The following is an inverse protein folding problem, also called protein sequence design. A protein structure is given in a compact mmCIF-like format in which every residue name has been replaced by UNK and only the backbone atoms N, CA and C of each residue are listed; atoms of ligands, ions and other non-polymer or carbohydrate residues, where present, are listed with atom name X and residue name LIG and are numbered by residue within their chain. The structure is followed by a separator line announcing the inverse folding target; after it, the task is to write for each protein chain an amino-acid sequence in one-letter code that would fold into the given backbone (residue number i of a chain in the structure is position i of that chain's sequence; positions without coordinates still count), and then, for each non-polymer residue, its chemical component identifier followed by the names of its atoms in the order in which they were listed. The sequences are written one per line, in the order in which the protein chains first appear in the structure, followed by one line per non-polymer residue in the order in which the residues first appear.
data_IF_517848113505
#
_entry.id   IF_517848113505
#
_cell.length_a   1.000
_cell.length_b   1.000
_cell.length_c   1.000
_cell.angle_alpha   90.00
_cell.angle_beta   90.00
_cell.angle_gamma   90.00
#
_symmetry.space_group_name_H-M   'P 1'
#
loop_
_entity.id
_entity.type
_entity.pdbx_description
1 polymer ?
#
# COMPACT_ATOMS: atom_id res chain seq x y z
N UNK A 1 36.16 82.10 -28.00
CA UNK A 1 35.63 81.25 -26.26
C UNK A 1 36.47 80.07 -26.57
N UNK A 2 37.97 79.80 -26.36
CA UNK A 2 38.65 79.86 -25.44
C UNK A 2 38.11 78.43 -24.80
N UNK A 3 38.80 77.12 -24.25
CA UNK A 3 40.46 76.88 -24.10
C UNK A 3 40.14 75.32 -24.06
N UNK A 4 41.39 74.62 -24.24
CA UNK A 4 41.40 73.19 -24.22
C UNK A 4 42.10 72.61 -22.46
N UNK A 5 42.60 71.61 -22.45
CA UNK A 5 42.45 70.45 -21.17
C UNK A 5 43.92 70.26 -20.73
N UNK A 6 43.82 69.19 -20.09
CA UNK A 6 44.67 68.62 -19.23
C UNK A 6 44.45 68.19 -17.87
N UNK A 7 45.06 67.49 -16.97
CA UNK A 7 46.19 66.11 -17.17
C UNK A 7 45.72 65.29 -15.27
N UNK A 8 46.39 63.79 -15.75
CA UNK A 8 47.43 63.22 -15.97
C UNK A 8 47.38 62.89 -14.14
N UNK A 9 47.46 61.82 -13.56
CA UNK A 9 48.48 61.51 -13.13
C UNK A 9 48.11 60.14 -11.63
N UNK A 10 48.90 58.90 -11.81
CA UNK A 10 49.29 57.98 -10.66
C UNK A 10 51.13 58.28 -10.22
N UNK A 11 51.53 57.43 -9.72
CA UNK A 11 51.12 56.23 -8.57
C UNK A 11 51.71 56.46 -7.11
N UNK A 12 51.33 55.31 -5.99
CA UNK A 12 52.30 54.58 -5.71
C UNK A 12 52.76 55.09 -3.71
N UNK A 13 52.90 54.66 -3.12
CA UNK A 13 53.20 53.37 -2.39
C UNK A 13 52.56 53.50 -0.75
N UNK A 14 52.23 52.08 -0.17
CA UNK A 14 52.99 50.89 0.71
C UNK A 14 52.47 51.81 2.32
N UNK A 15 51.76 51.10 3.10
CA UNK A 15 52.35 50.78 4.61
C UNK A 15 51.99 50.14 5.41
N UNK A 16 52.83 49.15 5.44
CA UNK A 16 52.82 47.58 6.89
C UNK A 16 51.81 47.80 8.09
N UNK A 17 51.78 45.88 8.71
CA UNK A 17 51.26 45.41 9.58
C UNK A 17 50.38 45.39 10.27
N UNK A 18 49.69 44.68 10.82
CA UNK A 18 50.42 42.59 11.61
C UNK A 18 49.18 41.93 11.73
N UNK A 19 49.88 40.74 11.36
CA UNK A 19 49.00 39.40 11.54
C UNK A 19 49.39 38.95 12.97
N UNK A 20 48.72 38.05 13.84
CA UNK A 20 48.77 36.94 14.97
C UNK A 20 46.94 36.65 15.11
N UNK A 21 46.78 35.63 15.76
CA UNK A 21 47.40 34.34 15.40
C UNK A 21 45.77 33.40 15.24
N UNK A 22 46.09 32.11 15.39
CA UNK A 22 44.75 30.92 14.60
C UNK A 22 44.74 30.15 16.39
N UNK A 23 43.76 30.49 16.94
CA UNK A 23 43.14 29.67 17.76
C UNK A 23 42.60 28.06 17.99
N UNK A 24 43.04 27.19 17.67
CA UNK A 24 42.45 25.90 17.77
C UNK A 24 40.96 25.98 18.81
N UNK A 25 40.04 25.95 18.52
CA UNK A 25 38.63 25.39 19.86
C UNK A 25 39.09 23.72 19.49
N UNK A 26 39.30 23.42 20.71
CA UNK A 26 39.09 21.71 20.99
C UNK A 26 37.42 21.50 20.73
N UNK A 27 37.41 19.79 20.51
CA UNK A 27 36.10 18.73 19.95
C UNK A 27 36.08 19.01 21.65
N UNK A 28 34.81 19.21 22.02
CA UNK A 28 33.68 19.37 23.28
C UNK A 28 32.83 17.64 22.57
N UNK A 29 33.03 16.72 23.44
CA UNK A 29 31.76 15.57 23.11
C UNK A 29 30.52 16.11 23.69
N UNK A 30 29.83 16.12 22.87
CA UNK A 30 28.35 15.94 23.57
C UNK A 30 27.86 14.66 24.37
N UNK A 31 27.37 14.86 25.23
CA UNK A 31 26.86 14.13 26.21
C UNK A 31 25.55 13.69 25.72
N UNK A 32 24.88 12.84 25.99
CA UNK A 32 22.54 12.98 25.81
C UNK A 32 22.91 12.91 27.44
N UNK A 33 22.00 14.16 28.27
CA UNK A 33 20.76 14.25 29.25
C UNK A 33 19.72 13.21 29.29
N UNK A 34 20.06 12.67 29.74
CA UNK A 34 19.13 11.57 30.83
C UNK A 34 17.66 12.15 30.57
N UNK A 35 16.74 12.09 30.68
CA UNK A 35 15.35 12.27 30.77
C UNK A 35 14.73 11.21 31.15
N UNK A 36 14.72 11.60 32.47
CA UNK A 36 13.65 10.90 33.64
C UNK A 36 11.89 10.35 33.31
N UNK A 37 11.82 9.54 33.10
CA UNK A 37 10.56 9.00 32.88
C UNK A 37 9.71 8.79 34.39
N UNK A 38 8.30 9.44 34.43
CA UNK A 38 7.70 9.43 35.48
C UNK A 38 6.83 7.70 34.77
N UNK A 39 6.90 7.21 35.69
CA UNK A 39 6.15 6.14 35.30
C UNK A 39 4.71 5.68 35.87
N UNK A 40 3.77 5.15 34.11
CA UNK A 40 3.08 4.76 34.60
C UNK A 40 2.72 3.46 34.21
N UNK A 41 2.89 2.19 34.79
CA UNK A 41 2.77 1.53 34.52
C UNK A 41 1.76 1.02 33.28
N UNK A 42 1.84 0.51 32.46
CA UNK A 42 1.29 -0.22 31.40
C UNK A 42 2.36 -1.46 30.60
N UNK A 43 1.95 -2.28 31.26
CA UNK A 43 3.18 -3.26 30.70
C UNK A 43 2.41 -3.80 29.19
N UNK A 44 2.80 -3.10 28.14
CA UNK A 44 2.83 -3.14 26.74
C UNK A 44 3.46 -4.61 26.54
N UNK A 45 3.36 -5.68 26.32
CA UNK A 45 4.69 -6.42 26.21
C UNK A 45 4.54 -5.96 24.33
N UNK A 46 5.76 -5.56 23.95
CA UNK A 46 6.31 -5.69 23.01
C UNK A 46 6.32 -6.78 22.47
N UNK A 47 5.32 -7.53 21.14
CA UNK A 47 5.62 -8.58 20.96
C UNK A 47 6.46 -8.63 19.51
N UNK A 48 7.82 -8.94 19.75
CA UNK A 48 8.79 -8.55 18.56
C UNK A 48 7.85 -10.14 17.27
N UNK A 49 7.43 -9.25 16.24
CA UNK A 49 6.89 -10.22 14.91
C UNK A 49 8.34 -10.99 14.56
N UNK A 50 7.93 -12.17 14.42
CA UNK A 50 8.92 -13.38 14.19
C UNK A 50 9.49 -13.16 12.73
N UNK A 51 10.69 -13.22 12.58
CA UNK A 51 11.40 -13.13 11.29
C UNK A 51 11.45 -14.36 10.29
N UNK A 52 10.65 -14.32 9.89
CA UNK A 52 10.14 -15.81 8.72
C UNK A 52 11.03 -15.56 7.50
N UNK A 53 11.58 -16.48 6.96
CA UNK A 53 12.44 -16.66 6.09
C UNK A 53 12.57 -16.43 4.45
N UNK A 54 11.05 -15.91 4.22
CA UNK A 54 10.61 -15.26 3.07
C UNK A 54 10.07 -13.93 3.75
N UNK A 55 9.81 -13.31 2.79
CA UNK A 55 9.49 -12.03 2.73
C UNK A 55 9.14 -11.20 1.63
N UNK A 56 8.01 -9.88 1.52
CA UNK A 56 7.51 -9.75 0.16
C UNK A 56 8.46 -7.97 -0.19
N UNK A 57 8.77 -7.82 -0.87
CA UNK A 57 9.22 -6.33 -1.48
C UNK A 57 8.36 -5.68 -2.13
N UNK A 58 7.83 -4.47 -1.74
CA UNK A 58 6.36 -4.25 -1.73
C UNK A 58 6.17 -2.99 -3.02
N UNK A 59 5.12 -2.89 -3.51
CA UNK A 59 4.90 -1.38 -4.09
C UNK A 59 3.40 -1.02 -4.17
N UNK A 60 3.48 0.29 -4.36
CA UNK A 60 2.05 0.70 -4.66
C UNK A 60 1.50 1.81 -5.13
N UNK A 61 0.36 1.30 -6.30
CA UNK A 61 0.32 2.20 -7.13
C UNK A 61 -1.55 2.40 -6.76
N UNK A 62 -1.97 3.67 -6.62
CA UNK A 62 -3.07 4.10 -6.54
C UNK A 62 -3.36 5.52 -7.46
N UNK A 63 -5.18 5.74 -8.09
CA UNK A 63 -5.74 6.50 -8.58
C UNK A 63 -7.30 6.52 -7.91
N UNK A 64 -7.47 7.77 -7.27
CA UNK A 64 -9.12 8.08 -6.99
C UNK A 64 -10.07 8.53 -8.56
N UNK A 65 -11.10 8.41 -8.12
CA UNK A 65 -12.19 8.51 -9.20
C UNK A 65 -12.45 10.35 -7.99
N UNK A 66 -12.61 10.07 -7.44
CA UNK A 66 -12.64 11.40 -6.46
C UNK A 66 -11.62 11.45 -5.02
N UNK A 67 -11.74 12.51 -4.76
CA UNK A 67 -11.00 12.84 -3.05
C UNK A 67 -11.71 11.91 -2.35
N UNK A 68 -11.34 11.29 -1.26
CA UNK A 68 -11.94 10.01 -0.48
C UNK A 68 -12.38 11.06 0.68
N UNK A 69 -13.72 10.52 1.16
CA UNK A 69 -14.59 11.06 2.00
C UNK A 69 -13.59 10.96 3.48
N UNK A 70 -13.37 12.47 4.05
CA UNK A 70 -13.12 12.31 5.10
C UNK A 70 -13.31 11.64 6.64
N UNK A 71 -12.83 10.98 7.07
CA UNK A 71 -13.44 9.71 8.73
C UNK A 71 -13.69 10.75 9.26
N UNK A 72 -14.67 10.16 9.96
CA UNK A 72 -15.98 11.12 11.34
C UNK A 72 -14.79 10.92 12.46
N UNK A 73 -15.13 11.45 13.36
CA UNK A 73 -14.65 11.59 14.70
C UNK A 73 -15.05 10.01 14.86
N UNK A 74 -14.01 9.26 16.08
CA UNK A 74 -13.07 9.99 16.26
C UNK A 74 -11.73 9.44 15.44
N UNK A 75 -12.20 8.85 13.98
CA UNK A 75 -11.13 8.32 13.25
C UNK A 75 -10.70 9.45 11.97
N UNK A 76 -10.60 11.16 12.78
CA UNK A 76 -9.66 11.98 12.39
C UNK A 76 -8.69 11.84 12.10
N UNK A 77 -8.30 12.51 10.93
CA UNK A 77 -6.85 13.05 10.94
C UNK A 77 -7.25 14.69 11.03
N UNK A 78 -6.34 15.17 12.03
CA UNK A 78 -6.48 17.01 12.31
C UNK A 78 -6.71 17.89 10.79
N UNK A 79 -7.89 18.51 10.24
CA UNK A 79 -7.68 19.48 8.94
C UNK A 79 -6.54 19.98 8.85
N UNK A 80 -6.45 20.16 7.36
CA UNK A 80 -5.51 21.31 7.03
C UNK A 80 -6.33 22.44 6.44
N UNK A 81 -6.00 23.28 7.29
CA UNK A 81 -6.82 24.65 6.77
C UNK A 81 -5.33 25.78 6.86
N UNK A 82 -4.64 26.38 5.66
CA UNK A 82 -4.20 27.80 5.23
C UNK A 82 -4.25 28.40 6.21
N UNK A 83 -3.50 29.03 7.01
CA UNK A 83 -3.37 30.42 7.05
C UNK A 83 -1.88 30.29 7.44
N UNK A 84 -1.17 31.85 6.71
CA UNK A 84 0.14 32.05 6.45
C UNK A 84 0.95 32.59 7.50
N UNK A 85 2.19 31.71 7.44
CA UNK A 85 3.55 32.26 8.13
C UNK A 85 4.63 32.34 7.00
N UNK A 86 5.11 33.33 6.33
CA UNK A 86 6.18 32.81 5.39
C UNK A 86 7.36 33.15 6.36
N UNK A 87 7.78 32.39 7.43
CA UNK A 87 8.98 31.94 7.92
C UNK A 87 8.76 31.08 9.01
N UNK A 88 9.18 29.63 8.90
CA UNK A 88 9.59 28.77 9.43
C UNK A 88 10.10 27.45 8.76
N UNK A 89 11.90 27.39 8.31
CA UNK A 89 12.68 26.26 7.76
C UNK A 89 12.33 24.70 8.28
N UNK A 90 12.06 24.26 7.15
CA UNK A 90 12.44 22.83 7.36
C UNK A 90 12.69 22.05 8.56
N UNK A 91 12.06 20.37 8.95
CA UNK A 91 12.11 19.63 9.17
C UNK A 91 11.03 18.90 9.66
N UNK A 92 10.69 17.64 9.37
CA UNK A 92 9.36 16.67 9.49
C UNK A 92 8.13 17.13 9.28
N UNK A 93 7.75 16.66 8.15
CA UNK A 93 6.29 16.24 7.71
C UNK A 93 5.91 15.07 8.96
N UNK A 94 5.21 15.68 9.76
CA UNK A 94 4.48 14.95 10.89
C UNK A 94 2.75 14.09 10.16
N UNK A 95 3.60 13.09 10.47
CA UNK A 95 2.48 12.26 9.56
C UNK A 95 0.97 12.44 9.85
N UNK A 96 -0.01 13.32 9.21
CA UNK A 96 -1.61 13.31 9.71
C UNK A 96 -2.14 12.02 9.50
N UNK A 97 -2.19 10.92 10.91
CA UNK A 97 -2.59 10.05 10.50
C UNK A 97 -3.92 9.50 11.60
N UNK A 98 -4.69 8.77 11.25
CA UNK A 98 -5.83 8.54 11.97
C UNK A 98 -5.86 7.10 12.98
N UNK A 99 -6.65 7.49 13.96
CA UNK A 99 -6.38 6.43 15.00
C UNK A 99 -7.50 5.43 15.04
N UNK A 100 -7.42 4.47 16.12
CA UNK A 100 -8.50 3.80 16.29
C UNK A 100 -8.14 2.98 17.52
N UNK A 101 -9.05 3.06 18.72
CA UNK A 101 -8.40 2.75 20.32
C UNK A 101 -6.81 3.39 20.91
N UNK A 102 -6.71 4.33 20.17
CA UNK A 102 -4.87 4.68 20.51
C UNK A 102 -4.57 3.94 19.92
N UNK A 103 -4.53 3.29 18.66
CA UNK A 103 -3.36 2.66 18.13
C UNK A 103 -3.46 3.73 16.33
N UNK A 104 -2.20 3.64 15.86
CA UNK A 104 -2.61 4.29 14.44
C UNK A 104 -3.34 3.46 13.33
N UNK A 105 -4.33 4.05 12.61
CA UNK A 105 -4.53 3.27 11.61
C UNK A 105 -3.69 2.79 10.39
N UNK A 106 -3.69 1.27 10.19
CA UNK A 106 -2.33 1.10 9.35
C UNK A 106 -3.13 0.77 7.99
N UNK A 107 -2.15 1.17 6.84
CA UNK A 107 -2.16 1.21 5.24
C UNK A 107 -2.72 2.45 4.88
N UNK A 108 -3.08 2.52 3.45
CA UNK A 108 -3.55 3.62 2.53
C UNK A 108 -5.13 4.01 1.98
N UNK A 109 -5.48 4.85 2.04
CA UNK A 109 -6.31 5.15 1.80
C UNK A 109 -6.73 5.99 0.27
N UNK A 110 -7.69 5.12 -0.88
CA UNK A 110 -7.62 5.59 -2.19
C UNK A 110 -9.70 6.00 -2.50
N UNK A 111 -9.81 6.96 -2.45
CA UNK A 111 -11.04 7.04 -2.46
C UNK A 111 -12.09 6.08 -1.83
N UNK A 112 -12.53 5.42 -1.95
CA UNK A 112 -13.09 4.40 -0.94
C UNK A 112 -12.71 3.17 -0.78
N UNK A 113 -11.52 2.66 -1.74
CA UNK A 113 -10.29 1.56 -1.58
C UNK A 113 -9.66 1.96 0.02
N UNK A 114 -9.14 0.98 0.07
CA UNK A 114 -8.25 0.99 1.23
C UNK A 114 -6.99 -0.29 0.80
N UNK A 115 -5.88 -0.06 0.60
CA UNK A 115 -4.49 -0.85 0.61
C UNK A 115 -3.69 -0.52 1.78
N UNK A 116 -3.13 -2.50 1.93
CA UNK A 116 -1.98 -2.50 2.93
C UNK A 116 -0.48 -3.36 2.20
N UNK A 117 0.23 -3.11 2.80
CA UNK A 117 1.34 -3.71 2.44
C UNK A 117 2.52 -3.72 3.74
N UNK A 118 2.67 -4.84 3.90
CA UNK A 118 4.27 -5.58 5.08
C UNK A 118 4.74 -6.67 3.98
N UNK A 119 6.19 -6.89 4.98
CA UNK A 119 6.74 -7.82 4.12
C UNK A 119 5.96 -9.05 4.75
N UNK A 120 5.09 -9.33 5.33
CA UNK A 120 3.90 -10.94 5.21
C UNK A 120 2.73 -11.00 5.17
N UNK A 121 2.45 -9.20 4.29
CA UNK A 121 0.86 -9.17 4.15
C UNK A 121 0.55 -8.61 2.97
N UNK A 122 0.10 -8.46 2.42
CA UNK A 122 -0.43 -7.87 0.96
C UNK A 122 -2.24 -7.49 0.78
N UNK A 123 -2.66 -6.47 1.06
CA UNK A 123 -4.59 -6.53 0.54
C UNK A 123 -4.82 -5.28 -0.23
N UNK A 124 -5.99 -5.54 -0.92
CA UNK A 124 -7.00 -4.73 -1.92
C UNK A 124 -8.22 -4.84 -1.27
N UNK A 125 -8.64 -3.70 -0.70
CA UNK A 125 -10.19 -3.49 -0.28
C UNK A 125 -10.93 -2.22 -0.95
N UNK A 126 -12.31 -2.81 -2.04
CA UNK A 126 -12.45 -1.97 -2.43
C UNK A 126 -14.00 -1.71 -1.32
N UNK A 127 -14.48 -0.25 -1.03
CA UNK A 127 -15.46 0.34 -0.48
C UNK A 127 -16.52 0.40 -1.20
N UNK A 128 -17.57 0.17 -0.98
CA UNK A 128 -18.82 0.46 -1.59
C UNK A 128 -18.93 1.34 -1.90
N UNK A 129 -18.89 2.63 -3.27
CA UNK A 129 -19.04 3.44 -3.60
C UNK A 129 -20.56 4.44 -3.47
N UNK A 130 -21.28 3.30 -3.50
CA UNK A 130 -23.42 3.57 -3.25
C UNK A 130 -23.09 4.16 -1.80
N UNK A 131 -22.33 4.27 -0.56
CA UNK A 131 -22.42 4.38 0.47
C UNK A 131 -22.12 6.17 1.07
N UNK A 132 -21.93 6.50 -0.22
CA UNK A 132 -21.30 8.27 -0.14
C UNK A 132 -22.93 9.15 -0.84
N UNK A 133 -23.88 8.26 -0.80
CA UNK A 133 -25.06 8.92 -1.05
C UNK A 133 -25.36 8.74 -0.06
N UNK A 134 -25.10 8.32 1.25
CA UNK A 134 -25.72 8.51 2.23
C UNK A 134 -24.94 9.17 3.42
N UNK A 135 -26.23 10.04 4.32
CA UNK A 135 -24.95 11.00 5.02
C UNK A 135 -23.98 10.31 5.99
N UNK A 136 -24.60 9.21 6.98
CA UNK A 136 -23.67 7.64 7.59
C UNK A 136 -22.93 7.35 6.63
N UNK A 137 -22.48 7.08 5.82
CA UNK A 137 -21.83 6.22 5.17
C UNK A 137 -20.68 6.48 4.48
N UNK A 138 -19.86 5.60 4.66
CA UNK A 138 -17.98 5.73 4.73
C UNK A 138 -17.46 4.32 4.81
N UNK A 139 -17.70 3.71 3.20
CA UNK A 139 -17.47 3.60 2.24
C UNK A 139 -15.80 3.20 2.60
N UNK A 140 -15.03 3.86 2.55
CA UNK A 140 -13.52 4.24 2.90
C UNK A 140 -13.03 4.28 4.22
N UNK A 141 -13.58 4.19 4.93
CA UNK A 141 -13.56 4.17 6.55
C UNK A 141 -13.62 2.66 6.52
N UNK A 142 -14.55 2.01 6.25
CA UNK A 142 -14.65 0.81 6.19
C UNK A 142 -13.28 -0.70 5.58
N UNK A 143 -13.19 -0.15 4.26
CA UNK A 143 -12.51 -0.83 3.87
C UNK A 143 -10.88 -0.30 4.03
N UNK A 144 -10.62 0.85 5.07
CA UNK A 144 -9.40 0.88 5.57
C UNK A 144 -9.35 0.07 6.63
N UNK A 145 -10.63 -0.01 7.68
CA UNK A 145 -10.59 -0.52 9.22
C UNK A 145 -10.69 -1.92 9.00
N UNK A 146 -10.88 -2.75 7.94
CA UNK A 146 -10.69 -3.61 7.94
C UNK A 146 -9.05 -4.09 7.47
N UNK A 147 -8.54 -3.67 6.52
CA UNK A 147 -7.01 -4.07 5.97
C UNK A 147 -6.28 -3.09 7.59
N UNK A 148 -6.53 -2.37 8.40
CA UNK A 148 -6.04 -2.24 9.67
C UNK A 148 -6.15 -3.83 10.45
N UNK A 149 -6.81 -3.73 10.98
CA UNK A 149 -7.56 -5.18 12.38
C UNK A 149 -6.83 -6.31 11.01
N UNK A 150 -7.41 -6.32 9.80
CA UNK A 150 -6.65 -7.53 9.48
C UNK A 150 -5.49 -7.79 9.49
N UNK A 151 -4.74 -6.89 9.32
CA UNK A 151 -2.88 -6.64 9.47
C UNK A 151 -2.45 -6.85 10.79
N UNK A 152 -2.67 -6.35 11.87
CA UNK A 152 -2.81 -6.79 13.19
C UNK A 152 -3.44 -8.05 13.55
N UNK A 153 -4.40 -8.66 13.10
CA UNK A 153 -5.18 -9.75 13.25
C UNK A 153 -3.59 -11.03 12.72
N UNK A 154 -3.03 -10.87 11.77
CA UNK A 154 -2.35 -11.59 10.94
C UNK A 154 -0.81 -11.12 12.03
N UNK A 155 -0.68 -10.49 12.03
CA UNK A 155 0.40 -9.91 13.57
C UNK A 155 0.85 -10.69 14.96
N UNK A 156 -0.13 -10.77 15.14
CA UNK A 156 -1.10 -11.31 16.73
C UNK A 156 -0.62 -12.82 16.41
N UNK A 157 -1.34 -13.23 15.35
CA UNK A 157 -1.45 -14.72 15.10
C UNK A 157 0.19 -14.91 14.51
N UNK A 158 1.10 -14.33 13.99
CA UNK A 158 2.11 -14.70 13.81
C UNK A 158 2.83 -14.92 14.71
N UNK A 159 3.12 -13.59 15.69
CA UNK A 159 3.91 -13.84 17.27
C UNK A 159 3.51 -15.21 18.20
N UNK A 160 1.96 -15.59 17.94
CA UNK A 160 1.75 -16.53 18.55
C UNK A 160 1.95 -18.04 18.04
N UNK A 161 2.05 -18.12 16.86
CA UNK A 161 2.06 -19.14 15.71
C UNK A 161 3.23 -20.22 16.67
N UNK A 162 3.46 -21.07 16.95
CA UNK A 162 4.61 -22.00 17.33
C UNK A 162 5.08 -22.48 15.18
N UNK A 163 6.51 -22.21 15.42
CA UNK A 163 6.86 -22.34 14.07
C UNK A 163 6.52 -23.31 12.81
N UNK A 164 5.45 -24.26 13.16
CA UNK A 164 5.09 -25.19 12.36
C UNK A 164 3.69 -25.47 12.67
N UNK A 165 2.93 -24.00 12.70
CA UNK A 165 1.23 -24.30 12.84
C UNK A 165 0.88 -22.80 11.63
N UNK A 166 0.14 -24.10 10.74
CA UNK A 166 -0.22 -23.13 9.64
C UNK A 166 -1.14 -22.01 9.74
N UNK A 167 -1.43 -21.05 9.14
CA UNK A 167 -2.11 -19.34 9.27
C UNK A 167 -3.47 -19.67 9.37
N UNK A 168 -4.25 -19.39 9.98
CA UNK A 168 -6.02 -19.52 9.79
C UNK A 168 -6.69 -17.91 9.33
N UNK A 169 -6.34 -18.06 7.60
CA UNK A 169 -6.38 -16.52 7.07
C UNK A 169 -8.02 -16.05 7.65
N UNK A 170 -9.04 -17.10 7.81
CA UNK A 170 -10.53 -16.48 7.85
C UNK A 170 -10.64 -16.50 9.18
N UNK A 171 -10.08 -16.94 10.49
CA UNK A 171 -10.25 -16.54 11.67
C UNK A 171 -9.78 -15.19 11.36
N UNK A 172 -8.55 -14.75 10.87
CA UNK A 172 -7.82 -13.83 11.28
C UNK A 172 -8.65 -12.37 10.24
N UNK A 173 -9.24 -12.48 9.49
CA UNK A 173 -9.74 -12.06 8.65
C UNK A 173 -11.57 -11.84 9.74
N UNK A 174 -12.00 -12.89 10.50
CA UNK A 174 -13.40 -12.94 10.66
C UNK A 174 -13.00 -11.90 12.21
N UNK A 175 -11.84 -12.02 12.67
CA UNK A 175 -11.32 -11.37 13.73
C UNK A 175 -10.95 -9.76 13.11
N UNK A 176 -11.26 -9.32 12.16
CA UNK A 176 -10.63 -8.10 11.40
C UNK A 176 -12.13 -7.39 11.15
N UNK A 177 -13.20 -8.55 10.91
CA UNK A 177 -14.34 -7.80 10.58
C UNK A 177 -15.09 -7.41 11.84
N UNK A 178 -15.32 -8.08 12.61
CA UNK A 178 -15.81 -8.36 13.90
C UNK A 178 -15.06 -6.73 14.96
N UNK A 179 -13.92 -6.49 14.70
CA UNK A 179 -13.11 -5.40 14.91
C UNK A 179 -13.57 -4.21 14.80
N UNK A 180 -14.21 -4.15 13.11
CA UNK A 180 -14.35 -3.61 12.19
C UNK A 180 -15.86 -2.68 12.80
N UNK A 181 -16.52 -4.06 12.99
CA UNK A 181 -17.86 -3.58 13.29
C UNK A 181 -18.07 -3.06 14.68
N UNK A 182 -17.21 -3.55 15.44
CA UNK A 182 -17.03 -2.81 16.45
C UNK A 182 -17.12 -1.27 17.30
N UNK A 183 -15.86 -1.14 16.03
CA UNK A 183 -15.75 -0.02 15.85
C UNK A 183 -16.39 1.07 15.27
N UNK A 184 -17.12 0.66 14.35
CA UNK A 184 -17.89 1.60 13.16
C UNK A 184 -19.23 1.70 14.04
N UNK A 185 -20.00 0.35 14.73
CA UNK A 185 -20.85 0.71 15.40
C UNK A 185 -21.43 2.07 16.43
N UNK A 186 -20.18 1.27 16.98
CA UNK A 186 -20.12 2.97 18.29
C UNK A 186 -20.32 4.56 17.65
N UNK A 187 -20.25 4.43 16.66
CA UNK A 187 -19.68 5.90 15.59
C UNK A 187 -21.13 5.81 15.10
N UNK A 188 -21.63 5.09 14.48
CA UNK A 188 -23.07 4.97 13.81
C UNK A 188 -22.60 4.83 12.35
N UNK A 189 -21.17 4.56 11.93
CA UNK A 189 -20.37 5.09 10.77
C UNK A 189 -21.13 3.80 9.95
N UNK A 190 -22.26 4.03 8.88
CA UNK A 190 -22.30 2.62 7.87
C UNK A 190 -21.09 2.71 6.79
N UNK A 191 -21.53 1.18 6.20
CA UNK A 191 -20.40 1.08 5.08
C UNK A 191 -20.35 -0.51 4.57
N UNK A 192 -19.77 -0.79 3.47
CA UNK A 192 -19.44 -2.10 3.20
C UNK A 192 -18.58 -1.98 2.61
N UNK A 193 -17.57 -3.58 2.24
CA UNK A 193 -16.27 -3.62 1.37
C UNK A 193 -16.15 -4.72 1.21
N UNK A 194 -15.54 -4.98 -0.03
CA UNK A 194 -14.81 -6.47 -0.59
C UNK A 194 -13.81 -6.64 -0.09
N UNK A 195 -12.90 -7.66 0.41
CA UNK A 195 -11.59 -7.87 0.52
C UNK A 195 -10.87 -8.71 -0.45
N UNK A 196 -9.34 -8.48 -0.43
CA UNK A 196 -8.57 -9.60 -1.60
C UNK A 196 -7.65 -9.34 -0.43
N UNK A 197 -6.83 -10.19 0.20
CA UNK A 197 -5.66 -10.53 0.74
C UNK A 197 -4.69 -11.26 0.29
N UNK A 198 -3.06 -11.58 0.37
CA UNK A 198 -2.32 -12.21 0.44
C UNK A 198 -1.52 -11.99 1.68
N UNK A 199 -1.66 -13.50 2.22
CA UNK A 199 -0.33 -13.82 3.52
C UNK A 199 0.37 -14.15 3.35
N UNK A 200 2.19 -14.62 2.81
CA UNK A 200 3.17 -15.02 2.93
C UNK A 200 3.26 -15.77 4.31
N UNK A 201 3.63 -16.82 4.42
CA UNK A 201 4.03 -18.12 5.02
C UNK A 201 5.61 -18.69 4.68
N UNK A 202 5.67 -19.90 5.04
CA UNK A 202 6.46 -20.93 4.96
C UNK A 202 6.03 -22.44 4.95
N UNK A 203 6.82 -23.45 4.22
CA UNK A 203 6.55 -24.86 4.59
C UNK A 203 7.95 -25.45 4.78
N UNK A 204 7.99 -25.85 6.14
CA UNK A 204 9.40 -26.95 6.10
C UNK A 204 9.49 -28.06 5.13
N UNK A 205 10.47 -28.60 4.71
CA UNK A 205 10.32 -29.99 3.68
C UNK A 205 10.64 -30.96 5.03
N UNK A 206 9.71 -31.91 5.01
CA UNK A 206 9.44 -32.94 5.91
C UNK A 206 10.53 -34.21 5.88
N UNK A 207 11.47 -33.95 4.62
CA UNK A 207 12.44 -34.73 4.81
C UNK A 207 13.98 -33.78 5.41
N UNK A 208 13.98 -32.79 5.37
CA UNK A 208 15.23 -31.80 5.89
C UNK A 208 14.34 -30.55 6.25
N UNK A 209 14.33 -30.45 7.61
CA UNK A 209 13.93 -29.17 8.22
C UNK A 209 14.22 -27.98 8.09
N UNK A 210 15.79 -28.11 7.71
CA UNK A 210 16.24 -26.89 7.35
C UNK A 210 16.13 -25.98 5.94
N UNK A 211 15.35 -27.20 4.88
CA UNK A 211 14.67 -26.39 3.86
C UNK A 211 13.46 -25.95 3.94
N UNK A 212 13.37 -24.85 3.31
CA UNK A 212 11.78 -23.95 3.49
C UNK A 212 11.61 -23.68 1.95
N UNK A 213 10.42 -23.71 1.61
CA UNK A 213 10.18 -22.82 0.31
C UNK A 213 8.51 -21.84 0.92
N UNK A 214 8.70 -21.11 0.15
CA UNK A 214 7.89 -19.90 0.21
C UNK A 214 6.10 -20.72 0.14
N UNK A 215 5.22 -19.39 1.01
CA UNK A 215 3.66 -20.33 0.75
C UNK A 215 2.98 -19.32 0.68
N UNK A 216 2.11 -18.88 -0.01
CA UNK A 216 1.09 -17.73 0.15
C UNK A 216 -0.45 -18.54 0.29
N UNK A 217 -1.20 -18.31 1.49
CA UNK A 217 -2.48 -18.06 1.68
C UNK A 217 -3.39 -16.42 1.12
N UNK A 218 -4.02 -17.00 0.05
CA UNK A 218 -4.74 -16.28 -0.34
C UNK A 218 -6.07 -16.00 0.10
N UNK A 219 -6.91 -15.15 0.54
CA UNK A 219 -8.09 -15.15 1.04
C UNK A 219 -8.87 -13.61 0.06
N UNK A 220 -9.89 -14.01 -0.28
CA UNK A 220 -11.04 -13.33 -1.19
C UNK A 220 -12.48 -13.32 -0.50
N UNK A 221 -13.43 -12.15 -0.82
CA UNK A 221 -14.57 -12.23 -0.53
C UNK A 221 -14.53 -10.95 -1.06
N UNK A 222 -16.03 -10.85 -2.21
CA UNK A 222 -16.21 -10.17 -3.28
C UNK A 222 -15.14 -10.15 -4.92
N UNK A 223 -15.44 -8.90 -5.60
CA UNK A 223 -14.82 -8.69 -6.85
C UNK A 223 -13.11 -8.36 -7.25
N UNK A 224 -12.67 -8.05 -5.81
CA UNK A 224 -11.49 -7.41 -5.99
C UNK A 224 -10.17 -8.66 -6.05
N UNK A 225 -9.35 -8.91 -6.54
CA UNK A 225 -8.19 -9.93 -7.25
C UNK A 225 -7.31 -10.16 -6.87
N UNK A 226 -6.30 -11.37 -6.35
CA UNK A 226 -5.26 -11.06 -6.09
C UNK A 226 -4.59 -12.45 -7.41
N UNK A 227 -3.53 -12.33 -7.69
CA UNK A 227 -3.00 -12.80 -9.34
C UNK A 227 -1.38 -12.98 -8.94
N UNK A 228 -1.30 -14.57 -8.82
CA UNK A 228 0.10 -14.59 -9.16
C UNK A 228 0.91 -15.11 -10.43
N UNK A 229 1.73 -14.52 -10.72
CA UNK A 229 2.67 -14.40 -11.17
C UNK A 229 4.21 -14.72 -12.09
N UNK A 230 4.50 -15.78 -12.53
CA UNK A 230 6.12 -16.36 -12.73
C UNK A 230 6.89 -15.29 -13.18
N UNK A 231 7.25 -14.42 -13.26
CA UNK A 231 8.04 -13.66 -14.47
C UNK A 231 8.89 -14.94 -15.19
N UNK A 232 9.88 -15.73 -14.92
CA UNK A 232 11.09 -16.39 -15.08
C UNK A 232 10.75 -17.22 -16.25
N UNK A 233 8.88 -17.60 -16.54
CA UNK A 233 8.64 -18.32 -17.19
C UNK A 233 7.34 -17.80 -17.67
N UNK A 234 6.95 -16.40 -17.64
CA UNK A 234 5.97 -15.79 -18.12
C UNK A 234 4.63 -15.88 -18.18
N UNK A 235 4.57 -16.94 -16.93
CA UNK A 235 3.04 -17.41 -16.39
C UNK A 235 2.61 -16.80 -15.67
N UNK A 236 1.16 -16.69 -15.76
CA UNK A 236 -0.51 -17.15 -14.09
C UNK A 236 -0.04 -18.26 -13.50
N UNK A 237 0.49 -18.25 -12.34
CA UNK A 237 0.36 -19.22 -11.55
C UNK A 237 -0.75 -19.89 -10.79
N UNK A 238 -1.60 -18.28 -10.21
CA UNK A 238 -2.76 -18.59 -9.91
C UNK A 238 -3.85 -17.20 -9.84
N UNK A 239 -4.97 -16.81 -9.83
CA UNK A 239 -5.76 -15.82 -9.98
C UNK A 239 -6.82 -16.58 -9.21
N UNK A 240 -7.16 -15.33 -8.29
CA UNK A 240 -8.42 -15.81 -7.45
C UNK A 240 -10.08 -15.30 -8.61
N UNK A 241 -11.07 -16.37 -8.02
CA UNK A 241 -12.34 -16.20 -8.74
C UNK A 241 -13.18 -15.27 -7.74
N UNK A 242 -13.70 -14.24 -8.73
CA UNK A 242 -14.45 -13.35 -8.14
C UNK A 242 -15.57 -13.50 -7.23
N UNK A 243 -16.88 -13.53 -6.79
CA UNK A 243 -17.96 -13.74 -5.97
C UNK A 243 -18.70 -12.30 -5.96
N UNK A 244 -20.25 -12.89 -6.57
CA UNK A 244 -21.18 -12.21 -6.89
C UNK A 244 -22.52 -12.53 -6.26
N UNK A 245 -23.49 -11.87 -5.56
CA UNK A 245 -24.64 -12.17 -5.61
C UNK A 245 -25.46 -12.05 -6.89
N UNK A 246 -25.23 -11.02 -7.85
CA UNK A 246 -25.45 -11.21 -9.37
C UNK A 246 -24.33 -9.73 -9.51
N UNK A 247 -24.24 -9.54 -10.80
CA UNK A 247 -23.84 -8.68 -11.94
C UNK A 247 -23.84 -7.25 -11.20
N UNK A 248 -22.25 -7.09 -11.14
CA UNK A 248 -22.35 -5.36 -10.40
C UNK A 248 -22.67 -5.31 -8.82
N UNK A 249 -22.87 -6.58 -8.21
CA UNK A 249 -23.38 -6.50 -6.89
C UNK A 249 -22.23 -7.29 -6.24
N UNK A 250 -21.10 -7.18 -6.04
CA UNK A 250 -20.29 -8.41 -5.54
C UNK A 250 -20.55 -8.94 -3.75
N UNK A 251 -19.98 -9.85 -3.24
CA UNK A 251 -20.08 -10.54 -1.63
C UNK A 251 -19.35 -9.54 -1.13
N UNK A 252 -19.60 -8.92 -0.31
CA UNK A 252 -18.94 -7.34 0.65
C UNK A 252 -19.37 -7.73 2.12
N UNK A 253 -18.37 -7.36 3.37
CA UNK A 253 -18.39 -7.27 4.25
C UNK A 253 -18.81 -6.07 4.77
N UNK A 254 -19.53 -5.69 5.57
CA UNK A 254 -20.43 -4.35 6.29
C UNK A 254 -22.12 -4.46 6.94
N UNK A 255 -22.35 -3.47 7.02
CA UNK A 255 -23.72 -2.86 7.03
C UNK A 255 -24.71 -3.52 6.71
N UNK A 256 -25.73 -4.24 7.09
CA UNK A 256 -26.78 -5.21 6.55
C UNK A 256 -26.29 -5.90 5.29
N UNK A 257 -25.05 -6.47 5.34
CA UNK A 257 -24.49 -7.34 4.32
C UNK A 257 -24.93 -8.67 5.12
N UNK A 258 -25.41 -9.48 4.11
CA UNK A 258 -25.53 -11.30 4.38
C UNK A 258 -24.44 -11.85 4.94
N UNK A 259 -23.19 -11.73 4.29
CA UNK A 259 -22.18 -11.98 3.31
C UNK A 259 -20.79 -11.97 5.34
N UNK A 260 -20.57 -13.10 5.53
CA UNK A 260 -19.93 -13.41 6.71
C UNK A 260 -18.07 -13.91 6.20
N UNK A 261 -17.08 -13.06 6.84
CA UNK A 261 -15.69 -14.05 6.77
C UNK A 261 -16.15 -15.72 6.53
N UNK A 262 -16.55 -15.94 7.75
CA UNK A 262 -16.60 -17.47 8.41
C UNK A 262 -17.68 -18.53 7.21
N UNK A 263 -18.40 -17.64 6.67
CA UNK A 263 -19.22 -18.82 5.51
C UNK A 263 -19.08 -18.21 4.03
N UNK A 264 -18.01 -17.26 3.60
CA UNK A 264 -17.97 -16.82 2.48
C UNK A 264 -17.05 -16.88 1.66
N UNK A 265 -16.01 -16.27 2.61
CA UNK A 265 -14.67 -15.74 2.24
C UNK A 265 -13.96 -17.40 2.16
N UNK A 266 -13.40 -17.26 0.81
CA UNK A 266 -12.41 -18.31 -0.04
C UNK A 266 -10.89 -18.22 0.09
N UNK A 267 -10.25 -19.22 0.69
CA UNK A 267 -8.85 -19.47 0.99
C UNK A 267 -8.41 -20.31 0.39
N UNK A 268 -7.04 -19.77 -0.65
CA UNK A 268 -5.99 -20.43 -1.65
C UNK A 268 -4.79 -20.88 -1.04
N UNK A 269 -4.33 -21.74 -0.98
CA UNK A 269 -3.02 -22.05 -0.65
C UNK A 269 -2.10 -22.19 -1.94
N UNK A 270 -1.33 -21.77 -2.07
CA UNK A 270 -0.11 -21.92 -3.10
C UNK A 270 1.03 -21.48 -2.94
N UNK A 271 1.75 -22.82 -3.46
CA UNK A 271 3.21 -23.05 -3.45
C UNK A 271 3.97 -21.37 -4.29
N UNK A 272 4.96 -20.92 -3.78
CA UNK A 272 5.78 -20.33 -4.02
C UNK A 272 6.62 -20.23 -4.86
N UNK A 273 7.51 -19.84 -5.30
CA UNK A 273 8.94 -19.43 -6.25
C UNK A 273 9.53 -18.27 -5.32
N UNK A 274 10.86 -17.89 -4.98
CA UNK A 274 11.56 -16.96 -5.00
C UNK A 274 11.47 -16.09 -6.74
N UNK A 275 11.24 -14.66 -6.75
CA UNK A 275 11.08 -14.53 -7.82
C UNK A 275 9.45 -14.84 -8.60
N UNK A 276 8.24 -15.04 -7.51
CA UNK A 276 7.49 -14.88 -7.94
C UNK A 276 6.84 -13.25 -7.82
N UNK A 277 5.69 -12.99 -8.54
CA UNK A 277 5.05 -11.82 -8.38
C UNK A 277 3.74 -12.10 -7.77
N UNK A 278 3.17 -11.44 -6.43
CA UNK A 278 2.03 -11.14 -5.85
C UNK A 278 1.44 -10.17 -6.49
N UNK A 279 0.50 -9.76 -6.90
CA UNK A 279 -0.34 -8.43 -7.43
C UNK A 279 -2.25 -8.60 -6.58
N UNK A 280 -2.32 -7.99 -5.41
CA UNK A 280 -3.61 -7.41 -4.95
C UNK A 280 -4.12 -5.99 -5.36
N UNK A 281 -5.97 -6.11 -5.88
CA UNK A 281 -5.76 -5.74 -7.05
C UNK A 281 -7.65 -5.36 -6.91
N UNK A 282 -7.70 -4.13 -7.28
CA UNK A 282 -9.73 -3.72 -7.05
C UNK A 282 -10.22 -3.68 -8.21
N UNK A 283 -11.45 -3.93 -8.23
CA UNK A 283 -11.93 -3.97 -9.58
C UNK A 283 -12.02 -2.73 -10.61
N UNK A 284 -11.58 -1.77 -10.32
CA UNK A 284 -11.30 -0.37 -10.92
C UNK A 284 -9.71 -0.98 -11.73
N UNK A 285 -9.60 -2.33 -11.34
CA UNK A 285 -8.01 -2.80 -12.44
C UNK A 285 -8.97 -3.38 -13.52
N UNK A 286 -9.39 -4.66 -12.85
CA UNK A 286 -9.75 -5.84 -13.32
C UNK A 286 -11.50 -5.77 -14.57
N UNK A 287 -11.47 -4.66 -14.20
CA UNK A 287 -12.74 -4.29 -15.26
C UNK A 287 -12.15 -3.20 -16.15
N UNK A 288 -10.93 -3.14 -16.03
CA UNK A 288 -10.36 -2.11 -17.45
C UNK A 288 -9.64 -2.81 -17.87
N UNK A 289 -8.66 -3.70 -17.54
CA UNK A 289 -7.32 -4.55 -18.63
C UNK A 289 -7.86 -6.04 -18.65
N UNK A 290 -7.83 -6.83 -19.74
CA UNK A 290 -7.96 -8.10 -19.31
C UNK A 290 -6.51 -8.53 -19.13
N UNK A 291 -6.72 -9.88 -18.38
CA UNK A 291 -5.58 -10.69 -17.57
C UNK A 291 -4.02 -10.64 -18.79
N UNK A 292 -4.09 -10.71 -20.12
CA UNK A 292 -3.10 -10.99 -20.61
C UNK A 292 -2.52 -9.20 -20.71
N UNK A 293 -3.37 -8.51 -20.58
CA UNK A 293 -2.47 -7.18 -20.64
C UNK A 293 -1.92 -6.58 -19.07
N UNK A 294 -2.49 -7.34 -18.47
CA UNK A 294 -1.94 -7.04 -17.07
C UNK A 294 -0.50 -7.99 -16.77
N UNK A 295 -0.76 -9.07 -17.25
CA UNK A 295 0.67 -9.66 -16.89
C UNK A 295 1.90 -9.07 -17.94
N UNK A 296 1.32 -8.54 -19.44
CA UNK A 296 2.34 -7.62 -20.21
C UNK A 296 2.94 -6.49 -19.36
N UNK A 297 1.64 -5.85 -18.82
CA UNK A 297 2.20 -4.44 -17.97
C UNK A 297 3.41 -4.87 -16.98
N UNK A 298 3.15 -5.57 -16.34
CA UNK A 298 4.15 -5.76 -15.29
C UNK A 298 5.41 -6.53 -15.63
N UNK A 299 5.44 -7.40 -16.59
CA UNK A 299 6.23 -8.16 -17.15
C UNK A 299 7.61 -7.05 -18.63
N UNK A 300 6.39 -6.46 -18.58
CA UNK A 300 7.11 -4.80 -19.29
C UNK A 300 8.37 -4.14 -18.23
N UNK A 301 7.46 -3.64 -17.06
CA UNK A 301 7.91 -2.52 -16.11
C UNK A 301 8.89 -3.73 -15.28
N UNK A 302 8.88 -4.61 -15.28
CA UNK A 302 9.98 -5.57 -14.45
C UNK A 302 11.11 -5.30 -15.26
N UNK A 303 11.46 -5.69 -16.65
CA UNK A 303 11.83 -5.95 -17.97
C UNK A 303 13.04 -4.38 -17.83
N UNK A 304 12.35 -3.39 -17.85
CA UNK A 304 12.74 -2.09 -18.02
C UNK A 304 13.31 -1.63 -17.02
N UNK A 305 12.93 -1.89 -15.71
CA UNK A 305 13.33 -1.63 -14.02
C UNK A 305 14.78 -2.64 -14.31
N UNK A 306 15.11 -3.39 -14.06
CA UNK A 306 16.28 -4.53 -14.54
C UNK A 306 17.29 -3.97 -15.23
N UNK A 307 16.38 -3.69 -16.92
CA UNK A 307 17.78 -3.23 -17.87
C UNK A 307 18.24 -1.53 -17.42
N UNK A 308 17.49 -0.96 -16.18
CA UNK A 308 17.81 0.39 -16.07
C UNK A 308 17.11 1.11 -16.69
N UNK A 309 16.60 1.21 -17.92
CA UNK A 309 15.49 2.28 -18.66
C UNK A 309 14.47 2.87 -17.89
N UNK A 310 13.96 2.51 -17.26
CA UNK A 310 13.07 2.58 -15.89
C UNK A 310 13.49 4.31 -15.85
N UNK A 311 12.30 5.22 -15.60
CA UNK A 311 13.06 6.62 -15.27
C UNK A 311 13.17 6.46 -13.46
N UNK A 312 12.69 5.98 -12.97
CA UNK A 312 13.18 5.91 -11.48
C UNK A 312 13.70 4.76 -11.09
N UNK A 313 14.51 3.66 -11.87
CA UNK A 313 15.59 2.96 -11.48
C UNK A 313 16.81 3.91 -11.27
N UNK A 314 17.31 3.20 -9.61
CA UNK A 314 18.24 3.33 -9.18
C UNK A 314 19.09 2.53 -8.63
N UNK A 315 20.36 3.13 -8.38
CA UNK A 315 21.48 2.04 -7.49
C UNK A 315 21.29 0.85 -6.94
N UNK A 316 21.53 -0.02 -7.42
CA UNK A 316 21.36 -1.41 -6.58
C UNK A 316 21.22 -2.55 -6.80
N UNK A 317 20.53 -3.66 -6.61
CA UNK A 317 20.11 -5.16 -7.23
C UNK A 317 18.89 -5.02 -8.20
N UNK A 318 18.59 -4.53 -8.95
CA UNK A 318 17.65 -4.33 -9.70
C UNK A 318 16.87 -5.69 -10.23
N UNK A 319 17.60 -6.88 -10.02
CA UNK A 319 17.20 -8.22 -10.86
C UNK A 319 15.48 -8.60 -9.64
N UNK A 320 14.41 -8.98 -10.94
CA UNK A 320 13.05 -9.23 -10.41
C UNK A 320 12.23 -8.06 -10.15
N UNK A 321 12.84 -6.97 -10.12
CA UNK A 321 12.33 -5.67 -9.71
C UNK A 321 12.24 -5.22 -8.60
N UNK A 322 13.77 -5.62 -7.89
CA UNK A 322 14.09 -5.44 -6.56
C UNK A 322 13.99 -4.16 -6.09
N UNK A 323 14.38 -3.20 -5.10
CA UNK A 323 15.06 -1.92 -4.75
C UNK A 323 14.16 -0.89 -5.45
N UNK A 324 12.67 -1.16 -5.40
CA UNK A 324 11.72 0.06 -5.94
C UNK A 324 10.67 -0.29 -7.31
N UNK A 325 11.01 -2.07 -8.15
CA UNK A 325 10.77 -2.07 -9.37
C UNK A 325 9.00 -2.60 -8.77
N UNK A 326 9.00 -3.18 -7.79
CA UNK A 326 7.64 -3.53 -7.75
C UNK A 326 6.61 -1.93 -7.48
N UNK A 327 6.94 -1.08 -7.22
CA UNK A 327 6.29 0.79 -7.16
C UNK A 327 6.13 1.05 -8.81
N UNK A 328 7.23 0.33 -9.48
CA UNK A 328 7.20 0.93 -10.69
C UNK A 328 5.98 0.24 -11.61
N UNK A 329 6.22 -1.12 -11.14
CA UNK A 329 5.54 -2.03 -11.54
C UNK A 329 3.75 -1.60 -11.11
N UNK A 330 3.60 -1.26 -10.35
CA UNK A 330 2.04 -0.92 -9.84
C UNK A 330 1.97 0.55 -10.25
N UNK A 331 2.72 1.48 -10.22
CA UNK A 331 2.39 2.53 -11.23
C UNK A 331 2.13 2.43 -12.50
N UNK A 332 2.68 1.59 -13.55
CA UNK A 332 2.63 1.89 -14.82
C UNK A 332 1.19 0.86 -14.51
N UNK A 333 0.52 -0.53 -13.80
CA UNK A 333 -0.17 -0.99 -14.34
C UNK A 333 -1.55 0.01 -13.96
N UNK A 334 -1.65 0.44 -12.84
CA UNK A 334 -2.16 1.80 -12.40
C UNK A 334 -2.68 2.66 -13.62
N UNK A 335 -1.79 3.25 -14.63
CA UNK A 335 -2.01 4.00 -15.61
C UNK A 335 -2.54 3.83 -16.47
N UNK A 336 -1.82 2.38 -16.72
CA UNK A 336 -2.84 1.39 -18.03
C UNK A 336 -4.18 1.22 -17.54
N UNK A 337 -4.77 0.90 -16.60
CA UNK A 337 -6.06 0.60 -16.31
C UNK A 337 -6.55 2.05 -16.40
N UNK A 338 -6.06 3.44 -16.33
CA UNK A 338 -6.67 4.46 -15.78
C UNK A 338 -6.80 5.06 -17.22
N UNK A 339 -5.85 4.30 -18.39
CA UNK A 339 -6.17 5.06 -19.63
C UNK A 339 -7.42 4.66 -20.15
N UNK A 340 -7.74 2.93 -19.82
CA UNK A 340 -8.76 2.64 -20.22
C UNK A 340 -10.06 3.31 -19.63
N UNK A 341 -10.28 2.94 -18.12
CA UNK A 341 -11.48 4.20 -17.14
C UNK A 341 -11.85 4.87 -17.74
N UNK A 342 -10.88 6.21 -18.35
CA UNK A 342 -11.22 7.51 -18.96
C UNK A 342 -11.54 7.45 -20.51
N UNK A 343 -11.41 6.39 -21.17
CA UNK A 343 -12.25 6.40 -22.18
C UNK A 343 -13.29 5.92 -22.57
N UNK A 344 -14.45 6.63 -22.86
CA UNK A 344 -15.47 6.10 -23.31
C UNK A 344 -16.25 5.39 -24.30
N UNK A 345 -15.01 5.03 -24.87
CA UNK A 345 -15.07 4.46 -26.20
C UNK A 345 -14.21 3.39 -25.74
N UNK A 346 -13.75 2.89 -25.66
CA UNK A 346 -12.33 1.87 -25.21
C UNK A 346 -12.85 0.20 -25.13
N UNK A 347 -12.79 -0.86 -25.21
CA UNK A 347 -13.20 -2.18 -25.52
C UNK A 347 -12.36 -2.31 -24.22
N UNK A 348 -13.04 -2.47 -23.05
CA UNK A 348 -13.00 -3.21 -21.36
C UNK A 348 -13.82 -4.48 -20.93
N UNK A 349 -13.02 -5.23 -20.12
CA UNK A 349 -13.94 -6.47 -19.84
C UNK A 349 -15.09 -6.12 -19.16
N UNK A 350 -15.23 -5.23 -18.67
CA UNK A 350 -16.63 -4.63 -17.47
C UNK A 350 -17.18 -4.68 -18.37
N UNK A 351 -17.32 -3.70 -19.89
CA UNK A 351 -18.57 -3.99 -20.96
C UNK A 351 -18.83 -4.98 -21.61
N UNK A 352 -17.90 -5.76 -22.08
CA UNK A 352 -18.07 -7.37 -22.32
C UNK A 352 -18.98 -8.25 -21.71
N UNK A 353 -18.98 -8.18 -20.22
CA UNK A 353 -19.64 -8.96 -19.29
C UNK A 353 -21.15 -8.30 -19.00
N UNK A 354 -20.89 -6.89 -19.09
CA UNK A 354 -22.65 -6.17 -19.16
C UNK A 354 -23.19 -6.42 -20.57
N UNK A 355 -22.28 -6.67 -21.37
CA UNK A 355 -23.34 -6.77 -22.61
C UNK A 355 -23.85 -8.55 -22.34
N UNK A 356 -23.02 -9.42 -21.84
CA UNK A 356 -23.20 -10.85 -22.00
C UNK A 356 -24.25 -10.99 -20.81
N UNK A 357 -24.51 -10.22 -20.33
CA UNK A 357 -25.78 -9.54 -19.19
C UNK A 357 -27.01 -9.10 -19.53
N UNK A 358 -26.94 -8.56 -20.91
CA UNK A 358 -28.12 -7.96 -21.49
C UNK A 358 -28.22 -6.60 -21.20
N UNK A 359 -27.21 -5.86 -20.68
CA UNK A 359 -26.87 -4.18 -20.00
C UNK A 359 -25.79 -3.30 -21.34
N UNK A 360 -27.48 -2.59 -21.90
CA UNK A 360 -26.21 -1.48 -22.77
C UNK A 360 -25.23 -0.85 -22.02
N UNK A 361 -23.61 -1.08 -22.24
CA UNK A 361 -22.83 -0.70 -21.83
C UNK A 361 -21.43 -0.63 -22.85
N UNK A 362 -21.00 0.82 -22.68
CA UNK A 362 -20.16 1.21 -23.73
C UNK A 362 -18.58 1.91 -22.80
N UNK A 363 -17.60 1.97 -23.12
CA UNK A 363 -16.24 2.07 -22.80
C UNK A 363 -15.43 1.27 -21.60
N UNK A 364 -14.86 2.38 -20.65
CA UNK A 364 -14.22 1.68 -19.50
C UNK A 364 -15.20 2.23 -18.47
N UNK A 365 -14.67 1.49 -17.07
CA UNK A 365 -15.66 2.04 -16.00
C UNK A 365 -14.40 2.57 -15.31
N UNK A 366 -15.05 3.93 -15.16
CA UNK A 366 -14.07 4.91 -13.89
C UNK A 366 -14.97 4.65 -12.27
N UNK A 367 -13.48 3.99 -12.27
CA UNK A 367 -13.28 3.60 -10.46
C UNK A 367 -12.59 3.80 -9.67
N UNK A 368 -12.13 3.74 -8.84
CA UNK A 368 -10.87 4.07 -7.43
C UNK A 368 -10.27 2.98 -8.37
N UNK A 369 -9.14 3.28 -8.42
CA UNK A 369 -7.80 2.01 -8.91
C UNK A 369 -7.19 2.05 -7.78
N UNK A 370 -6.83 0.28 -7.53
CA UNK A 370 -5.37 0.06 -6.60
C UNK A 370 -4.84 -0.86 -6.67
N UNK A 371 -3.52 -0.95 -6.67
CA UNK A 371 -2.63 -1.84 -6.93
C UNK A 371 -1.68 -2.11 -5.69
N UNK A 372 -1.57 -3.00 -5.25
CA UNK A 372 -0.81 -3.30 -4.52
C UNK A 372 0.31 -5.16 -5.08
N UNK A 373 1.85 -4.09 -5.37
CA UNK A 373 2.54 -5.66 -5.98
C UNK A 373 3.17 -6.01 -5.23
N UNK A 374 3.96 -6.84 -4.94
CA UNK A 374 4.55 -7.83 -4.01
C UNK A 374 5.43 -9.04 -4.87
N UNK A 375 6.80 -8.72 -4.80
CA UNK A 375 8.17 -9.33 -4.84
C UNK A 375 8.44 -10.34 -3.61
N UNK A 376 7.93 -11.83 -4.23
CA UNK A 376 8.62 -13.13 -3.12
C UNK A 376 10.06 -12.76 -3.29
N UNK A 377 10.89 -12.95 -1.96
CA UNK A 377 12.31 -13.21 -2.16
C UNK A 377 12.77 -13.28 -0.50
N UNK A 378 13.53 -14.13 -0.52
CA UNK A 378 14.18 -14.28 0.69
C UNK A 378 14.73 -13.37 1.61
N UNK A 379 14.35 -13.57 2.82
CA UNK A 379 14.48 -12.90 4.02
C UNK A 379 15.81 -12.97 4.62
N UNK A 380 16.83 -11.82 4.16
CA UNK A 380 18.36 -11.79 4.75
C UNK A 380 17.85 -11.35 5.91
N UNK A 381 18.18 -12.11 7.22
CA UNK A 381 17.54 -11.84 8.41
C UNK A 381 18.45 -10.89 9.64
#
# INVERSE_FOLDING_TARGET
MLIQPYSILAPVPISTLPSLPVRRLARTTWRPCRKRWFASETTHRTHETPILPFRFETGIGLFAKRPPRPFPPPFLSPPSTSFTDPLSTHHQSRDRRAFVHGQLIRGKTNGDDAVYASDYFICANDGVGAWATRPRGHAGLWSRLVSHFWSSAIEEELAEIEKSKEPNPIASLQSAYDRTLAATTEHDCLGTTTVCGAQLHYKTCAENEAQTSPVLYVTNLGDCQVMVLRPSTEKIIFKTVEQWHWFDCPRQLGTNSPDTPNDNAIVDKIDLEVGDVVLAMTDGVIDNLWEHEIVASILKSIKEWESGRHPEAHRGDLTGGRNGGMRAAAQDLIEAAKEIALDPFAESPFMERAIEEGLASEGGKLDDISVVAALCVENEG
#
